data_IF_274362553932
#
_entry.id   IF_274362553932
#
_cell.length_a   1.000
_cell.length_b   1.000
_cell.length_c   1.000
_cell.angle_alpha   90.00
_cell.angle_beta   90.00
_cell.angle_gamma   90.00
#
_symmetry.space_group_name_H-M   'P 1'
#
loop_
_entity.id
_entity.type
_entity.pdbx_description
1 polymer ?
#
# COMPACT_ATOMS: atom_id res chain seq x y z
N UNK A 1 -7.87 24.58 -14.58
CA UNK A 1 -7.69 22.84 -15.02
C UNK A 1 -7.58 22.17 -13.76
N UNK A 2 -7.56 20.80 -13.47
CA UNK A 2 -7.99 20.37 -12.05
C UNK A 2 -6.80 19.08 -12.26
N UNK A 3 -5.61 19.55 -11.38
CA UNK A 3 -4.89 18.37 -11.62
C UNK A 3 -4.94 17.44 -10.42
N UNK A 4 -4.62 16.51 -10.11
CA UNK A 4 -4.94 15.25 -9.19
C UNK A 4 -3.26 15.26 -8.63
N UNK A 5 -3.11 15.86 -7.60
CA UNK A 5 -2.10 15.58 -7.22
C UNK A 5 -1.73 14.37 -6.20
N UNK A 6 -0.68 13.15 -6.10
CA UNK A 6 -0.61 12.29 -5.42
C UNK A 6 0.23 13.10 -4.25
N UNK A 7 -0.32 12.60 -2.73
CA UNK A 7 -0.16 13.53 -1.62
C UNK A 7 0.87 12.02 -1.58
N UNK A 8 2.14 12.64 -0.58
CA UNK A 8 3.21 11.58 -0.35
C UNK A 8 3.19 12.15 1.08
N UNK A 9 3.74 10.97 2.08
CA UNK A 9 3.68 11.34 3.43
C UNK A 9 4.82 10.63 3.47
N UNK A 10 5.84 10.91 4.02
CA UNK A 10 7.21 10.49 4.87
C UNK A 10 7.00 9.39 6.22
N UNK A 11 7.51 8.44 6.01
CA UNK A 11 7.52 7.74 7.60
C UNK A 11 8.79 7.20 7.47
N UNK A 12 9.63 7.64 8.00
CA UNK A 12 11.01 7.32 8.57
C UNK A 12 11.79 7.53 7.19
N UNK A 13 11.38 8.71 6.77
CA UNK A 13 11.91 8.86 5.20
C UNK A 13 11.90 7.64 4.11
N UNK A 14 10.59 7.31 4.29
CA UNK A 14 9.82 6.75 2.83
C UNK A 14 8.83 6.82 2.80
N UNK A 15 8.85 7.40 1.30
CA UNK A 15 7.56 8.15 0.81
C UNK A 15 6.64 7.12 0.92
N UNK A 16 5.32 7.27 1.27
CA UNK A 16 4.37 6.48 0.92
C UNK A 16 2.76 7.71 0.26
N UNK A 17 3.12 7.11 -1.13
CA UNK A 17 1.65 7.78 -2.09
C UNK A 17 0.59 7.36 -1.84
N UNK A 18 -0.59 8.74 -1.92
CA UNK A 18 -1.56 8.47 -1.21
C UNK A 18 -2.34 9.02 -2.60
N UNK A 19 -3.81 8.64 -2.92
CA UNK A 19 -4.69 9.25 -3.97
C UNK A 19 -5.10 10.37 -3.43
N UNK A 20 -5.62 10.78 -4.09
CA UNK A 20 -6.55 12.64 -3.90
C UNK A 20 -7.46 11.68 -3.18
N UNK A 21 -8.12 10.94 -2.75
CA UNK A 21 -9.52 10.83 -2.12
C UNK A 21 -8.71 9.60 -0.81
N UNK A 22 -7.65 9.94 -0.96
CA UNK A 22 -7.34 9.13 0.46
C UNK A 22 -6.43 7.78 0.55
N UNK A 23 -6.34 7.22 -0.74
CA UNK A 23 -6.56 5.49 -0.60
C UNK A 23 -4.74 5.47 -0.36
N UNK A 24 -4.27 4.44 0.04
CA UNK A 24 -2.64 4.54 0.31
C UNK A 24 -2.32 3.55 -0.44
N UNK A 25 -1.03 3.62 -1.19
CA UNK A 25 -0.15 2.64 -1.99
C UNK A 25 0.40 1.69 -0.92
N UNK A 26 -0.17 0.21 -1.31
CA UNK A 26 -0.14 -0.53 -0.71
C UNK A 26 1.70 -0.86 -0.42
N UNK A 27 2.41 -1.04 -1.24
CA UNK A 27 3.63 -1.46 -1.57
C UNK A 27 4.28 -0.21 -0.74
N UNK A 28 4.24 0.68 -1.27
CA UNK A 28 5.06 1.79 -0.47
C UNK A 28 4.84 2.03 1.26
N UNK A 29 3.36 1.70 1.59
CA UNK A 29 3.54 1.74 2.96
C UNK A 29 4.02 -0.40 3.74
N UNK A 30 3.72 -0.91 2.99
CA UNK A 30 4.36 -2.35 3.15
C UNK A 30 6.09 -1.94 3.48
N UNK A 31 6.79 -0.84 2.84
CA UNK A 31 8.00 -0.73 2.55
C UNK A 31 8.40 -0.12 3.69
N UNK A 32 7.67 0.95 3.67
CA UNK A 32 7.93 1.99 4.96
C UNK A 32 7.95 1.00 6.40
N UNK A 33 6.91 0.38 6.55
CA UNK A 33 6.89 -0.37 8.08
C UNK A 33 7.72 -1.52 8.11
N UNK A 34 7.43 -2.11 6.87
CA UNK A 34 8.68 -3.27 7.01
C UNK A 34 9.84 -3.22 6.99
N UNK A 35 10.47 -1.72 6.29
CA UNK A 35 11.85 -1.49 5.67
C UNK A 35 12.36 -2.55 4.78
N UNK A 36 11.59 -3.77 4.45
CA UNK A 36 11.97 -4.62 3.36
C UNK A 36 12.44 -4.39 2.39
N UNK A 37 13.15 -5.10 1.41
CA UNK A 37 14.06 -4.35 -0.10
C UNK A 37 12.72 -4.57 -0.58
N UNK A 38 12.66 -5.82 -0.57
CA UNK A 38 10.79 -6.51 -1.21
C UNK A 38 9.84 -6.01 -0.97
N UNK A 39 8.90 -5.43 -0.94
CA UNK A 39 7.50 -5.30 -0.47
C UNK A 39 6.83 -5.83 -0.93
N UNK A 40 6.91 -6.13 -2.38
CA UNK A 40 5.79 -6.18 -3.25
C UNK A 40 5.87 -7.93 -2.73
N UNK A 41 6.88 -8.61 -2.65
CA UNK A 41 6.65 -10.24 -2.25
C UNK A 41 5.97 -10.48 -0.77
N UNK A 42 6.24 -9.30 -0.18
CA UNK A 42 5.19 -9.54 1.27
C UNK A 42 3.74 -9.16 0.81
N UNK A 43 3.46 -8.25 0.05
CA UNK A 43 2.29 -7.81 -0.95
C UNK A 43 1.51 -8.94 -1.25
N UNK A 44 2.31 -9.66 -1.91
CA UNK A 44 1.76 -11.10 -2.95
C UNK A 44 1.54 -12.50 -2.19
N UNK A 45 2.19 -12.21 -0.71
CA UNK A 45 2.15 -13.74 0.04
C UNK A 45 1.02 -13.22 0.85
N UNK A 46 0.35 -11.82 1.26
CA UNK A 46 -0.27 -11.42 1.95
C UNK A 46 -1.96 -11.77 1.02
N UNK A 47 -1.82 -11.12 -0.18
CA UNK A 47 -2.74 -11.26 -1.03
C UNK A 47 -3.60 -13.14 -0.97
N UNK A 48 -2.40 -14.06 -1.07
CA UNK A 48 -2.95 -15.17 -1.39
C UNK A 48 -2.78 -15.85 -0.19
N UNK A 49 -3.39 -15.15 1.00
CA UNK A 49 -2.95 -15.86 2.52
C UNK A 49 -4.40 -15.39 2.78
N UNK A 50 -4.64 -13.75 2.19
CA UNK A 50 -5.50 -13.02 2.87
C UNK A 50 -6.69 -12.45 1.51
N UNK A 51 -7.19 -12.99 0.64
CA UNK A 51 -8.01 -12.65 -0.47
C UNK A 51 -8.99 -11.67 -0.27
N UNK A 52 -9.64 -11.72 0.93
CA UNK A 52 -10.49 -10.86 1.36
C UNK A 52 -10.00 -9.44 0.71
N UNK A 53 -8.89 -9.47 1.32
CA UNK A 53 -8.32 -7.52 1.11
C UNK A 53 -8.02 -7.14 -0.05
N UNK A 54 -8.72 -7.89 -1.12
CA UNK A 54 -8.89 -7.55 -2.27
C UNK A 54 -9.76 -6.78 -2.66
N UNK A 55 -11.17 -7.03 -1.32
CA UNK A 55 -12.54 -6.20 -1.53
C UNK A 55 -12.16 -4.68 -1.28
N UNK A 56 -10.97 -4.28 -0.66
CA UNK A 56 -10.97 -3.03 -0.27
C UNK A 56 -9.48 -2.63 -1.03
N UNK A 57 -9.47 -3.11 -2.14
CA UNK A 57 -7.70 -2.51 -3.43
C UNK A 57 -8.49 -2.09 -4.25
N UNK A 58 -8.05 -1.15 -5.45
CA UNK A 58 -7.98 -1.01 -6.67
C UNK A 58 -7.02 -0.28 -7.09
N UNK A 59 -6.68 -0.43 -8.13
CA UNK A 59 -5.40 0.29 -9.14
C UNK A 59 -5.93 1.53 -9.22
N UNK A 60 -4.68 2.22 -9.46
CA UNK A 60 -4.29 3.35 -9.38
C UNK A 60 -3.48 4.06 -9.84
N UNK A 61 -3.23 5.16 -11.46
CA UNK A 61 -2.17 5.08 -11.36
C UNK A 61 -1.50 6.59 -10.97
N UNK A 62 -0.33 6.41 -10.76
CA UNK A 62 0.47 7.41 -10.02
C UNK A 62 1.06 8.39 -11.14
N UNK A 63 1.12 8.20 -12.49
CA UNK A 63 1.56 8.59 -13.09
C UNK A 63 2.17 7.75 -14.32
N UNK A 64 3.50 8.15 -15.06
CA UNK A 64 4.02 7.40 -15.59
C UNK A 64 4.61 5.75 -14.78
N UNK A 65 4.96 5.53 -14.06
CA UNK A 65 5.04 4.72 -13.25
C UNK A 65 4.22 3.32 -13.31
N UNK A 66 2.90 3.61 -14.09
CA UNK A 66 1.44 2.91 -14.60
C UNK A 66 1.14 2.56 -13.00
N UNK A 67 0.01 1.45 -13.64
CA UNK A 67 -1.06 1.44 -11.75
C UNK A 67 -0.64 0.34 -10.74
N UNK A 68 -0.79 1.26 -9.69
CA UNK A 68 -0.14 0.41 -8.32
C UNK A 68 -1.54 0.13 -7.67
N UNK A 69 -1.66 -0.58 -6.43
CA UNK A 69 -2.96 -1.64 -5.62
C UNK A 69 -2.63 -0.19 -4.93
N UNK A 70 -3.80 0.67 -4.28
CA UNK A 70 -4.28 1.05 -3.54
C UNK A 70 -5.24 0.49 -2.28
N UNK A 71 -5.61 1.04 -1.05
CA UNK A 71 -6.41 0.35 -0.08
C UNK A 71 -7.10 1.35 0.76
N UNK A 72 -7.98 1.67 0.67
CA UNK A 72 -9.03 2.61 1.76
C UNK A 72 -8.37 2.20 3.12
N UNK A 73 -8.74 3.02 3.87
CA UNK A 73 -8.79 2.96 5.48
C UNK A 73 -9.20 1.52 5.86
N UNK A 74 -10.18 1.00 5.64
CA UNK A 74 -10.37 -0.17 5.89
C UNK A 74 -9.46 -1.56 5.89
N UNK A 75 -9.32 -1.35 4.70
CA UNK A 75 -8.40 -2.06 4.17
C UNK A 75 -7.15 -2.45 4.51
N UNK A 76 -6.47 -1.32 4.74
CA UNK A 76 -4.96 -1.15 5.62
C UNK A 76 -4.69 -1.85 6.68
N UNK A 77 -6.31 -1.61 7.71
CA UNK A 77 -6.64 -2.06 9.01
C UNK A 77 -6.24 -3.35 9.06
N UNK A 78 -6.85 -4.13 7.83
CA UNK A 78 -7.12 -5.55 7.83
C UNK A 78 -5.01 -5.61 7.71
N UNK A 79 -4.24 -4.91 6.76
CA UNK A 79 -3.00 -5.32 6.43
C UNK A 79 -2.36 -5.48 7.57
N UNK A 80 -2.70 -4.06 8.20
CA UNK A 80 -1.63 -3.89 9.34
C UNK A 80 -1.87 -4.81 10.44
N UNK A 81 -3.24 -5.70 10.92
CA UNK A 81 -3.24 -6.41 12.01
C UNK A 81 -2.82 -8.22 11.18
N UNK A 82 -2.36 -8.23 10.27
CA UNK A 82 -1.54 -9.50 9.86
C UNK A 82 -0.33 -9.32 9.24
N UNK A 83 0.11 -8.04 8.79
CA UNK A 83 1.59 -7.91 8.43
C UNK A 83 2.52 -8.71 9.34
N UNK A 84 2.23 -8.11 10.35
CA UNK A 84 3.70 -8.98 11.72
C UNK A 84 3.55 -10.53 11.19
N UNK A 85 2.55 -11.26 11.01
CA UNK A 85 3.11 -12.71 10.61
C UNK A 85 3.74 -12.68 9.79
N UNK A 86 3.82 -11.85 8.53
CA UNK A 86 4.41 -11.89 6.88
C UNK A 86 6.06 -11.49 7.72
N UNK A 87 6.17 -10.75 8.69
CA UNK A 87 7.79 -10.50 9.08
C UNK A 87 8.11 -10.91 10.29
N UNK A 88 7.72 -11.69 10.69
CA UNK A 88 8.72 -12.68 11.78
C UNK A 88 8.38 -12.22 12.88
N UNK A 89 7.58 -11.21 13.33
CA UNK A 89 7.81 -9.99 14.60
C UNK A 89 7.06 -11.23 15.70
#
# INVERSE_FOLDING_TARGET
>A
MIMEETLIVNLDNQPIRFTPDGKISIVDAIKAVSKSDNPQSIWEDLKAKHPEILLHCEDYSFGKEGCTEVVDSEGWEIIWIFLPYFLGY
#
